data_IF_603186456596
#
_entry.id   IF_603186456596
#
_cell.length_a   1.000
_cell.length_b   1.000
_cell.length_c   1.000
_cell.angle_alpha   90.00
_cell.angle_beta   90.00
_cell.angle_gamma   90.00
#
_symmetry.space_group_name_H-M   'P 1'
#
loop_
_entity.id
_entity.type
_entity.pdbx_description
1 polymer ?
#
# COMPACT_ATOMS: atom_id res chain seq x y z
N UNK A 1 -38.13 -13.93 -9.56
CA UNK A 1 -38.93 -13.03 -10.68
C UNK A 1 -37.41 -12.28 -11.30
N UNK A 2 -37.82 -11.38 -12.25
CA UNK A 2 -36.99 -10.39 -12.96
C UNK A 2 -36.37 -10.00 -12.64
N UNK A 3 -36.62 -9.63 -11.41
CA UNK A 3 -36.20 -8.17 -10.84
C UNK A 3 -35.65 -8.44 -9.12
N UNK A 4 -35.84 -10.14 -8.94
CA UNK A 4 -34.63 -10.76 -7.93
C UNK A 4 -33.27 -9.92 -8.05
N UNK A 5 -33.28 -8.78 -6.91
CA UNK A 5 -31.90 -8.13 -6.60
C UNK A 5 -31.99 -6.57 -6.35
N UNK A 6 -32.75 -6.27 -7.42
CA UNK A 6 -33.06 -4.70 -7.30
C UNK A 6 -33.65 -4.27 -6.16
N UNK A 7 -34.54 -5.43 -5.77
CA UNK A 7 -35.88 -4.26 -4.91
C UNK A 7 -35.28 -4.00 -3.07
N UNK A 8 -35.59 -3.10 -2.49
CA UNK A 8 -35.46 -2.96 -1.33
C UNK A 8 -37.07 -3.33 -0.56
N UNK A 9 -36.67 -4.21 0.56
CA UNK A 9 -38.08 -4.98 1.29
C UNK A 9 -37.91 -4.11 2.72
N UNK A 10 -39.09 -3.30 2.97
CA UNK A 10 -38.55 -2.68 4.24
C UNK A 10 -40.29 -3.52 4.85
N UNK A 11 -39.90 -3.73 6.09
CA UNK A 11 -40.68 -4.15 7.19
C UNK A 11 -41.09 -3.45 7.82
N UNK A 12 -42.22 -2.81 8.14
CA UNK A 12 -42.73 -1.81 8.71
C UNK A 12 -43.74 -2.57 10.45
N UNK A 13 -43.33 -2.51 11.26
CA UNK A 13 -44.24 -2.60 12.66
C UNK A 13 -44.87 -1.54 13.34
N UNK A 14 -46.04 -1.30 13.38
CA UNK A 14 -46.82 -0.06 14.17
C UNK A 14 -47.08 -0.78 15.30
N UNK A 15 -47.23 -0.24 16.18
CA UNK A 15 -47.83 -0.87 17.48
C UNK A 15 -47.89 0.62 18.59
N UNK A 16 -48.86 0.78 19.26
CA UNK A 16 -48.98 1.88 20.16
C UNK A 16 -48.61 3.58 19.49
N UNK A 17 -49.43 3.67 18.12
CA UNK A 17 -48.92 4.72 17.20
C UNK A 17 -47.60 4.74 17.14
N UNK A 18 -46.69 3.88 17.69
CA UNK A 18 -45.26 3.82 17.13
C UNK A 18 -44.61 3.07 15.87
N UNK A 19 -44.15 3.44 15.24
CA UNK A 19 -43.72 2.80 13.88
C UNK A 19 -42.54 2.68 14.02
N UNK A 20 -41.61 1.01 13.80
CA UNK A 20 -40.30 0.84 13.67
C UNK A 20 -40.55 -0.34 12.17
N UNK A 21 -39.21 0.38 11.91
CA UNK A 21 -38.67 -0.17 10.08
C UNK A 21 -37.26 -1.08 10.27
N UNK A 22 -37.29 -1.98 9.65
CA UNK A 22 -36.38 -3.11 9.20
C UNK A 22 -36.03 -3.16 7.40
N UNK A 23 -35.40 -2.89 7.01
CA UNK A 23 -35.06 -2.50 5.36
C UNK A 23 -34.03 -3.67 4.93
N UNK A 24 -34.50 -4.81 4.31
CA UNK A 24 -33.34 -5.37 3.73
C UNK A 24 -33.57 -5.52 1.58
N UNK A 25 -32.76 -5.29 2.37
CA UNK A 25 -31.65 -5.09 0.35
C UNK A 25 -30.73 -6.34 0.05
N UNK A 26 -30.73 -6.74 -1.67
CA UNK A 26 -29.67 -7.24 -2.26
C UNK A 26 -28.66 -6.31 -2.18
N UNK A 27 -27.75 -5.75 -1.78
CA UNK A 27 -26.97 -4.79 -1.95
C UNK A 27 -25.66 -5.20 -3.06
N UNK A 28 -25.77 -4.57 -4.06
CA UNK A 28 -24.56 -4.78 -5.29
C UNK A 28 -23.27 -5.20 -4.31
N UNK A 29 -22.55 -6.05 -4.57
CA UNK A 29 -21.22 -6.81 -4.41
C UNK A 29 -20.47 -5.47 -4.09
N UNK A 30 -19.92 -5.04 -2.78
CA UNK A 30 -19.19 -3.68 -2.63
C UNK A 30 -17.84 -4.33 -3.58
N UNK A 31 -17.37 -3.82 -4.50
CA UNK A 31 -15.60 -3.85 -5.39
C UNK A 31 -14.89 -3.15 -4.48
N UNK A 32 -14.12 -3.81 -4.08
CA UNK A 32 -12.60 -2.79 -3.62
C UNK A 32 -12.06 -2.73 -4.67
N UNK A 33 -12.23 -0.98 -5.08
CA UNK A 33 -11.30 -0.69 -5.97
C UNK A 33 -9.88 -0.14 -5.43
N UNK A 34 -8.46 -1.03 -5.58
CA UNK A 34 -7.89 -1.04 -5.39
C UNK A 34 -6.79 0.02 -5.53
N UNK A 35 -7.25 1.15 -6.90
CA UNK A 35 -6.80 2.35 -7.54
C UNK A 35 -7.30 3.62 -7.09
N UNK A 36 -8.89 3.24 -6.48
CA UNK A 36 -9.63 4.92 -6.34
C UNK A 36 -10.70 4.19 -5.22
N UNK A 37 -10.34 4.42 -4.35
CA UNK A 37 -10.81 5.16 -2.96
C UNK A 37 -12.11 6.25 -3.15
N UNK A 38 -13.37 5.87 -3.70
CA UNK A 38 -14.23 6.53 -4.40
C UNK A 38 -15.05 7.32 -3.06
N UNK A 39 -14.79 7.60 -2.00
CA UNK A 39 -15.12 8.07 -0.74
C UNK A 39 -14.73 9.47 -0.92
N UNK A 40 -12.86 9.55 -1.33
CA UNK A 40 -12.20 10.34 -0.85
C UNK A 40 -11.47 10.74 -1.72
N UNK A 41 -11.05 10.34 -2.94
CA UNK A 41 -10.29 10.61 -4.44
C UNK A 41 -9.23 10.02 -3.96
N UNK A 42 -8.72 9.09 -3.33
CA UNK A 42 -7.69 8.54 -2.69
C UNK A 42 -7.34 7.40 -4.25
N UNK A 43 -5.80 7.71 -4.39
CA UNK A 43 -5.26 6.58 -5.98
C UNK A 43 -3.71 6.33 -5.07
N UNK A 44 -3.81 5.58 -5.59
CA UNK A 44 -2.29 4.87 -5.15
C UNK A 44 -0.66 5.40 -5.50
N UNK A 45 -0.19 5.84 -4.83
CA UNK A 45 1.12 6.60 -4.86
C UNK A 45 2.06 6.03 -6.19
N UNK A 46 2.20 6.77 -6.97
CA UNK A 46 3.31 6.09 -7.83
C UNK A 46 4.64 5.71 -7.54
N UNK A 47 5.30 4.19 -7.74
CA UNK A 47 6.65 3.88 -7.54
C UNK A 47 7.20 3.41 -8.30
N UNK A 48 8.46 3.61 -8.76
CA UNK A 48 9.39 3.01 -9.54
C UNK A 48 10.54 2.50 -9.09
N UNK A 49 11.09 1.15 -9.80
CA UNK A 49 12.04 0.32 -8.85
C UNK A 49 13.42 0.92 -9.62
N UNK A 50 14.06 1.30 -9.35
CA UNK A 50 15.26 1.44 -10.25
C UNK A 50 14.90 2.63 -11.60
N UNK A 51 15.27 2.39 -12.74
CA UNK A 51 15.41 2.59 -13.70
C UNK A 51 13.51 1.98 -14.65
N UNK A 52 12.96 1.23 -13.81
CA UNK A 52 12.03 0.00 -14.57
C UNK A 52 10.78 1.43 -14.64
N UNK A 53 9.61 0.51 -14.95
CA UNK A 53 8.80 1.44 -15.67
C UNK A 53 8.01 1.63 -14.26
N UNK A 54 7.45 2.98 -14.13
CA UNK A 54 6.17 3.12 -12.94
C UNK A 54 5.12 1.99 -12.74
N UNK A 55 5.05 2.04 -11.52
CA UNK A 55 4.21 1.23 -10.89
C UNK A 55 2.67 1.70 -10.30
N UNK A 56 1.54 1.62 -10.42
CA UNK A 56 0.44 1.94 -9.42
C UNK A 56 -0.69 1.24 -8.84
N UNK A 57 -0.47 1.44 -7.57
CA UNK A 57 -1.23 0.10 -7.57
C UNK A 57 -1.21 -1.39 -6.93
N UNK A 58 -1.69 -2.91 -6.58
CA UNK A 58 -1.47 -3.95 -6.49
C UNK A 58 -0.11 -4.20 -7.25
N UNK A 59 0.83 -5.10 -7.41
CA UNK A 59 1.84 -5.53 -8.67
C UNK A 59 0.47 -6.35 -9.33
N UNK A 60 0.36 -5.75 -10.44
CA UNK A 60 -0.28 -6.15 -12.09
C UNK A 60 0.98 -6.69 -12.59
N UNK A 61 2.06 -6.23 -12.84
CA UNK A 61 3.25 -6.54 -13.83
C UNK A 61 4.03 -7.37 -13.18
N UNK A 62 4.14 -8.09 -11.92
CA UNK A 62 4.99 -9.03 -11.39
C UNK A 62 6.27 -8.70 -10.80
N UNK A 63 7.48 -9.11 -11.77
CA UNK A 63 8.50 -8.47 -10.47
C UNK A 63 8.57 -7.01 -11.84
N UNK A 64 9.52 -5.98 -10.93
CA UNK A 64 10.11 -4.91 -11.67
C UNK A 64 11.54 -5.05 -11.29
N UNK A 65 12.15 -5.95 -11.08
CA UNK A 65 13.74 -5.72 -10.64
C UNK A 65 14.16 -7.16 -10.56
N UNK A 66 15.60 -7.52 -10.77
CA UNK A 66 15.91 -8.71 -10.77
C UNK A 66 17.46 -8.27 -10.68
N UNK A 67 18.14 -8.67 -9.34
CA UNK A 67 19.18 -8.60 -8.80
C UNK A 67 20.23 -10.18 -8.66
N UNK A 68 21.62 -10.11 -8.69
CA UNK A 68 22.69 -11.22 -8.25
C UNK A 68 23.10 -10.26 -6.98
N UNK A 69 22.95 -11.03 -6.06
CA UNK A 69 24.06 -10.80 -4.96
C UNK A 69 25.21 -11.97 -4.54
N UNK A 70 26.00 -11.68 -3.56
CA UNK A 70 27.26 -13.09 -2.72
C UNK A 70 26.61 -13.08 -1.51
N UNK A 71 26.56 -13.38 -1.02
CA UNK A 71 26.52 -13.83 1.01
C UNK A 71 27.11 -13.36 1.21
N UNK A 72 26.60 -12.33 2.14
CA UNK A 72 27.74 -11.62 3.53
C UNK A 72 27.99 -9.92 2.29
N UNK A 73 27.45 -9.91 0.81
CA UNK A 73 27.88 -8.53 0.21
C UNK A 73 26.56 -7.96 0.52
N UNK A 74 26.57 -6.16 0.30
CA UNK A 74 25.52 -5.65 0.34
C UNK A 74 25.35 -5.32 -1.09
N UNK A 75 24.10 -5.06 -1.42
CA UNK A 75 23.45 -4.89 -3.02
C UNK A 75 23.28 -3.78 -2.53
N UNK A 76 22.84 -2.46 -3.61
CA UNK A 76 22.22 -1.38 -3.67
C UNK A 76 20.83 -1.30 -4.27
N UNK A 77 19.88 -0.75 -3.57
CA UNK A 77 17.89 -0.96 -4.01
C UNK A 77 17.95 0.65 -3.88
N UNK A 78 17.85 0.54 -5.72
CA UNK A 78 16.99 2.09 -5.67
C UNK A 78 15.73 2.04 -6.14
N UNK A 79 14.91 3.19 -5.39
CA UNK A 79 13.48 3.39 -5.80
C UNK A 79 13.09 4.57 -5.43
N UNK A 80 12.04 5.10 -6.43
CA UNK A 80 11.51 6.60 -6.13
C UNK A 80 9.90 6.23 -6.13
N UNK A 81 9.30 7.17 -4.78
CA UNK A 81 7.95 7.43 -4.86
C UNK A 81 7.44 8.65 -5.32
N UNK A 82 6.23 8.71 -5.58
CA UNK A 82 5.69 10.44 -5.84
C UNK A 82 4.27 10.29 -5.73
N UNK A 83 3.66 11.11 -5.79
CA UNK A 83 1.78 10.41 -4.72
C UNK A 83 1.44 12.71 -5.31
N UNK A 84 -0.37 11.85 -5.25
CA UNK A 84 -1.42 12.68 -6.04
C UNK A 84 -2.25 13.32 -4.48
N UNK A 85 -2.47 14.53 -4.50
CA UNK A 85 -3.11 14.93 -3.25
C UNK A 85 -4.35 14.23 -3.34
N UNK A 86 -5.03 13.50 -2.23
CA UNK A 86 -6.51 13.30 -2.12
C UNK A 86 -6.67 14.83 -1.83
N UNK A 87 -8.59 14.39 -2.66
CA UNK A 87 -9.65 15.29 -2.97
C UNK A 87 -10.16 15.33 -1.29
N UNK A 88 -10.52 14.76 -0.40
CA UNK A 88 -10.85 14.85 0.84
C UNK A 88 -9.38 14.25 1.77
N UNK A 89 -8.97 14.98 2.43
CA UNK A 89 -7.69 14.54 3.12
C UNK A 89 -8.40 14.02 4.69
N UNK A 90 -7.52 13.08 5.43
CA UNK A 90 -8.26 13.23 6.72
C UNK A 90 -7.82 14.36 7.65
N UNK A 91 -8.82 14.78 9.22
CA UNK A 91 -8.18 15.79 9.40
C UNK A 91 -6.87 15.19 10.23
N UNK A 92 -6.22 16.29 10.50
CA UNK A 92 -4.72 15.96 11.31
C UNK A 92 -5.12 15.42 12.53
N UNK A 93 -3.72 14.84 13.05
CA UNK A 93 -4.18 14.10 14.14
C UNK A 93 -3.78 14.81 15.62
N UNK A 94 -4.91 14.69 15.99
CA UNK A 94 -4.96 16.11 17.20
C UNK A 94 -3.25 16.31 17.68
N UNK A 95 -3.26 15.03 18.53
CA UNK A 95 -1.78 14.25 19.01
C UNK A 95 -0.89 13.18 18.63
N UNK A 96 0.28 13.92 18.85
CA UNK A 96 1.48 12.94 18.33
C UNK A 96 2.37 13.18 16.76
N UNK A 97 3.41 12.46 16.16
CA UNK A 97 4.06 13.20 15.36
C UNK A 97 3.00 13.04 13.80
N UNK A 98 2.96 14.07 13.56
CA UNK A 98 2.08 13.93 11.99
C UNK A 98 2.25 12.92 11.10
N UNK A 99 1.62 12.29 10.44
CA UNK A 99 2.54 10.80 9.88
C UNK A 99 2.97 11.43 8.34
N UNK A 100 3.99 10.67 8.23
CA UNK A 100 4.42 11.20 6.69
C UNK A 100 3.52 11.46 5.43
N UNK A 101 3.62 12.32 4.67
CA UNK A 101 2.76 12.54 3.91
C UNK A 101 2.55 11.45 2.63
N UNK A 102 4.04 10.65 2.30
CA UNK A 102 4.42 9.74 1.51
C UNK A 102 5.23 8.74 2.44
N UNK A 103 5.51 7.82 2.17
CA UNK A 103 6.32 6.63 2.78
C UNK A 103 6.85 5.58 1.64
N UNK A 104 8.09 5.22 1.94
CA UNK A 104 8.33 4.01 1.03
C UNK A 104 9.08 2.93 1.71
N UNK A 105 9.00 1.70 2.11
CA UNK A 105 8.98 0.48 2.62
C UNK A 105 9.32 -0.52 2.28
N UNK A 106 11.04 -1.17 1.87
CA UNK A 106 11.73 -2.15 1.91
C UNK A 106 11.00 -3.54 2.78
N UNK A 107 10.93 -4.71 2.54
CA UNK A 107 10.75 -5.64 3.15
C UNK A 107 11.21 -7.08 2.59
N UNK A 108 11.46 -7.63 3.14
CA UNK A 108 11.53 -9.29 2.62
C UNK A 108 9.73 -9.64 2.38
N UNK A 109 9.87 -10.26 1.20
CA UNK A 109 8.84 -11.05 1.02
C UNK A 109 8.37 -12.28 1.19
N UNK A 110 9.52 -13.14 0.22
CA UNK A 110 9.99 -14.67 0.75
C UNK A 110 11.13 -14.91 0.17
N UNK A 111 12.24 -15.86 0.96
CA UNK A 111 13.09 -16.15 1.00
C UNK A 111 13.53 -17.38 2.21
N UNK A 112 14.91 -17.57 1.68
CA UNK A 112 15.61 -18.60 2.75
C UNK A 112 15.94 -18.01 4.09
N UNK A 113 15.99 -17.18 4.08
CA UNK A 113 16.33 -16.05 5.48
C UNK A 113 16.03 -14.95 5.92
N UNK A 114 16.51 -14.16 6.86
CA UNK A 114 16.05 -12.81 7.02
C UNK A 114 16.97 -11.73 6.27
N UNK A 115 16.94 -10.56 5.73
CA UNK A 115 17.36 -9.71 5.06
C UNK A 115 17.76 -8.63 5.94
N UNK A 116 18.75 -8.14 5.78
CA UNK A 116 19.33 -6.65 6.74
C UNK A 116 18.98 -5.63 5.96
N UNK A 117 17.93 -4.63 5.98
CA UNK A 117 18.32 -3.49 5.44
C UNK A 117 18.85 -2.22 6.08
N UNK A 118 19.58 -1.67 5.51
CA UNK A 118 20.07 -0.46 5.77
C UNK A 118 19.61 0.86 4.85
N UNK A 119 18.35 1.69 5.64
CA UNK A 119 18.47 3.12 4.51
C UNK A 119 18.95 4.33 5.44
N UNK A 120 19.59 4.97 5.02
CA UNK A 120 19.91 6.38 4.88
C UNK A 120 19.10 7.22 5.70
N UNK A 121 17.85 7.03 6.28
CA UNK A 121 16.76 7.49 6.50
C UNK A 121 17.12 7.99 7.99
N UNK A 122 16.58 9.01 8.39
CA UNK A 122 16.80 10.17 9.95
C UNK A 122 16.19 9.60 11.17
N UNK A 123 15.31 8.58 10.47
CA UNK A 123 14.34 7.77 11.98
C UNK A 123 14.58 6.75 12.42
N UNK A 124 15.68 5.90 11.79
CA UNK A 124 16.50 4.54 12.22
C UNK A 124 15.38 3.57 11.58
N UNK A 125 14.60 3.36 11.39
CA UNK A 125 13.67 2.38 10.46
C UNK A 125 14.15 1.62 9.19
N UNK A 126 14.87 0.91 10.01
CA UNK A 126 15.23 0.26 8.31
C UNK A 126 14.76 -0.57 7.81
N UNK A 127 15.21 0.05 6.18
CA UNK A 127 14.72 -0.15 4.63
C UNK A 127 13.09 0.74 4.26
N UNK A 128 13.21 1.49 5.65
CA UNK A 128 11.92 2.54 5.75
C UNK A 128 12.33 4.40 5.30
N UNK A 129 11.63 4.55 4.64
CA UNK A 129 11.96 6.05 3.87
C UNK A 129 10.75 7.24 4.20
N UNK A 130 10.97 8.10 4.58
CA UNK A 130 9.61 9.31 4.86
C UNK A 130 10.25 10.34 4.04
N UNK A 131 9.14 10.79 3.05
CA UNK A 131 9.14 12.20 2.42
C UNK A 131 8.24 13.01 3.02
N UNK A 132 8.95 14.51 2.85
CA UNK A 132 7.97 15.29 3.96
C UNK A 132 7.30 16.19 3.04
N UNK A 133 7.35 16.05 1.63
CA UNK A 133 5.78 16.32 0.93
C UNK A 133 5.51 15.01 -0.21
N UNK A 134 4.30 15.38 -0.58
CA UNK A 134 4.07 14.38 -2.26
C UNK A 134 4.73 14.30 -3.17
N UNK A 135 5.84 15.72 -3.44
CA UNK A 135 6.54 14.95 -4.67
C UNK A 135 7.46 13.89 -4.24
N UNK A 136 7.80 13.58 -3.46
CA UNK A 136 8.31 12.36 -2.78
C UNK A 136 9.67 12.61 -3.29
N UNK A 137 10.50 11.85 -3.98
CA UNK A 137 11.95 11.27 -4.65
C UNK A 137 12.28 10.18 -4.28
N UNK A 138 13.87 9.70 -4.80
CA UNK A 138 14.50 8.99 -4.65
C UNK A 138 15.35 8.56 -4.03
N UNK A 139 15.20 6.88 -3.47
CA UNK A 139 15.40 6.50 -2.57
C UNK A 139 16.84 5.64 -2.57
N UNK A 140 17.92 5.53 -1.45
CA UNK A 140 18.92 4.69 -1.85
C UNK A 140 18.88 3.16 -0.08
N UNK A 141 18.37 2.33 -0.50
CA UNK A 141 18.55 1.20 0.47
C UNK A 141 19.20 0.23 0.15
N UNK A 142 20.48 -0.46 1.06
CA UNK A 142 20.75 -1.41 1.02
C UNK A 142 20.69 -2.55 1.68
N UNK A 143 20.99 -3.48 1.08
CA UNK A 143 20.25 -4.71 1.44
C UNK A 143 21.65 -5.90 1.61
N UNK A 144 21.87 -6.30 2.72
CA UNK A 144 22.68 -7.64 2.99
C UNK A 144 21.54 -9.05 3.03
N UNK A 145 22.51 -10.36 2.66
CA UNK A 145 21.63 -11.84 2.56
C UNK A 145 22.97 -12.45 3.00
N UNK A 146 22.23 -13.03 3.93
CA UNK A 146 23.37 -14.44 5.08
C UNK A 146 23.22 -15.65 4.69
N UNK A 147 22.46 -16.25 3.80
CA UNK A 147 22.55 -17.32 3.03
C UNK A 147 22.37 -17.44 2.11
N UNK A 148 22.57 -18.56 1.24
CA UNK A 148 22.53 -18.40 -0.39
C UNK A 148 20.47 -18.79 -0.31
N UNK A 149 20.12 -18.08 -2.02
CA UNK A 149 19.24 -18.86 -2.43
C UNK A 149 18.90 -18.10 -3.30
N UNK A 150 17.36 -17.62 -3.48
CA UNK A 150 15.79 -16.82 -3.96
C UNK A 150 15.49 -16.24 -3.35
N UNK A 151 15.47 -14.45 -3.47
CA UNK A 151 14.96 -14.24 -2.13
C UNK A 151 13.64 -13.19 -3.32
N UNK A 152 12.65 -12.84 -2.58
CA UNK A 152 12.19 -11.61 -3.17
C UNK A 152 11.92 -10.69 -1.88
N UNK A 153 12.31 -9.50 -2.60
CA UNK A 153 11.74 -8.53 -1.53
C UNK A 153 10.71 -7.58 -2.55
N UNK A 154 9.87 -6.84 -1.37
CA UNK A 154 8.86 -6.24 -1.58
C UNK A 154 9.23 -4.65 -1.05
N UNK A 155 8.61 -3.35 -2.06
CA UNK A 155 8.65 -2.05 -2.18
C UNK A 155 7.12 -1.85 -2.25
N UNK A 156 6.67 -0.97 -0.57
CA UNK A 156 5.53 -0.80 -0.48
C UNK A 156 5.88 0.93 -0.74
N UNK A 157 5.25 1.89 -1.73
CA UNK A 157 4.94 3.04 -1.58
C UNK A 157 3.46 3.29 -0.72
N UNK A 158 3.34 4.12 0.34
CA UNK A 158 1.91 4.19 1.18
C UNK A 158 1.95 5.33 1.15
N UNK A 159 0.88 6.63 0.79
CA UNK A 159 0.89 7.67 1.29
C UNK A 159 0.11 8.20 2.75
N UNK A 160 -0.57 9.30 3.02
CA UNK A 160 -1.03 9.38 4.34
C UNK A 160 -2.07 8.32 4.89
N UNK A 161 -2.73 8.13 3.89
CA UNK A 161 -4.26 7.05 4.06
C UNK A 161 -3.23 5.53 4.77
N UNK A 162 -1.77 5.68 4.68
CA UNK A 162 -0.89 4.30 5.17
C UNK A 162 -1.15 3.23 4.24
N UNK A 163 -0.80 2.10 5.78
CA UNK A 163 -1.35 0.39 5.27
C UNK A 163 -2.82 0.43 5.04
N UNK A 164 -3.84 0.99 5.03
CA UNK A 164 -5.19 0.98 4.82
C UNK A 164 -5.90 0.34 6.37
N UNK A 165 -6.88 0.31 6.19
CA UNK A 165 -7.63 -0.42 7.89
C UNK A 165 -8.85 0.36 8.03
N UNK A 166 -9.93 0.06 8.64
CA UNK A 166 -10.90 0.97 9.53
C UNK A 166 -12.01 1.45 8.12
N UNK A 167 -12.40 0.28 7.08
CA UNK A 167 -12.91 1.07 6.07
C UNK A 167 -12.33 1.35 4.86
N UNK A 168 -10.88 1.69 4.68
CA UNK A 168 -9.68 2.05 3.61
C UNK A 168 -9.49 0.79 2.66
N UNK A 169 -10.15 0.51 1.99
CA UNK A 169 -9.94 -0.31 0.58
C UNK A 169 -8.86 0.02 -0.26
N UNK A 170 -7.92 0.63 0.19
CA UNK A 170 -6.74 1.18 -0.87
C UNK A 170 -6.15 2.76 0.16
N UNK A 171 -4.93 3.05 -0.21
CA UNK A 171 -3.88 3.09 -1.49
C UNK A 171 -2.38 2.74 -1.02
N UNK A 172 -2.53 1.92 -1.34
CA UNK A 172 -0.80 1.83 -1.70
C UNK A 172 -0.12 1.46 -2.86
N UNK A 173 1.09 1.10 -3.63
CA UNK A 173 1.32 0.59 -4.33
C UNK A 173 2.62 -0.48 -3.82
N UNK A 174 2.71 -1.44 -4.58
CA UNK A 174 3.54 -2.57 -4.32
C UNK A 174 4.43 -2.87 -5.39
N UNK A 175 5.57 -2.71 -5.58
CA UNK A 175 6.78 -3.30 -6.49
C UNK A 175 7.70 -5.07 -6.05
N UNK A 176 7.68 -5.96 -6.85
CA UNK A 176 8.51 -6.86 -6.35
C UNK A 176 9.82 -7.07 -6.78
N UNK A 177 11.02 -7.42 -5.65
CA UNK A 177 12.27 -7.86 -6.76
C UNK A 177 13.04 -8.71 -6.50
N UNK A 178 13.55 -9.50 -7.19
CA UNK A 178 13.76 -10.68 -6.92
C UNK A 178 15.63 -10.45 -7.25
N UNK A 179 15.92 -11.15 -6.13
CA UNK A 179 17.46 -11.26 -5.96
C UNK A 179 18.20 -12.39 -6.05
N UNK A 180 18.97 -13.24 -6.39
CA UNK A 180 19.47 -14.64 -6.49
C UNK A 180 21.02 -14.46 -5.55
N UNK A 181 21.30 -15.04 -4.55
CA UNK A 181 22.06 -15.08 -3.63
C UNK A 181 23.03 -15.94 -3.95
N UNK A 182 24.25 -15.98 -4.41
CA UNK A 182 25.46 -16.92 -4.38
C UNK A 182 26.09 -17.30 -3.81
#
# INVERSE_FOLDING_TARGET
PADFGEQRLTWTLTANNQRSEVSFWLNPPYFVDPFLNRANGNTPPRLRVGDGEELQGPPVTGVAATYTASVGETIELRASARDEPLTNPPPPRRRGRPRPPLTLTWRLYRGPAEVVFESGAEDGTNGRHEFRDLTGGETTTFATFNEPGDYRLMVTANDISGNGGGGDQCCWTTGFVDVTVR
#
